data_IF_261691955731
#
_entry.id   IF_261691955731
#
_cell.length_a   1.000
_cell.length_b   1.000
_cell.length_c   1.000
_cell.angle_alpha   90.00
_cell.angle_beta   90.00
_cell.angle_gamma   90.00
#
_symmetry.space_group_name_H-M   'P 1'
#
loop_
_entity.id
_entity.type
_entity.pdbx_description
1 polymer ?
#
# COMPACT_ATOMS: atom_id res chain seq x y z
N UNK A 1 21.38 -1.83 73.05
CA UNK A 1 21.17 -2.69 71.90
C UNK A 1 20.79 -2.10 71.33
N UNK A 2 21.36 -1.49 70.00
CA UNK A 2 20.86 -0.87 68.04
C UNK A 2 20.33 -1.62 67.56
N UNK A 3 19.70 -2.16 66.49
CA UNK A 3 19.39 -2.35 65.41
C UNK A 3 17.80 -1.86 64.65
N UNK A 4 18.12 -0.71 63.49
CA UNK A 4 18.68 -0.40 62.21
C UNK A 4 16.50 -0.37 61.63
N UNK A 5 16.30 0.08 61.50
CA UNK A 5 15.24 0.72 60.82
C UNK A 5 15.66 0.71 59.09
N UNK A 6 14.84 -0.36 58.23
CA UNK A 6 15.44 -0.11 56.83
C UNK A 6 14.95 0.55 56.26
N UNK A 7 14.86 2.06 55.86
CA UNK A 7 14.21 2.66 54.88
C UNK A 7 14.11 1.82 53.24
N UNK A 8 13.15 1.35 52.78
CA UNK A 8 12.99 0.70 51.10
C UNK A 8 12.49 1.92 50.80
N UNK A 9 13.60 2.45 50.04
CA UNK A 9 12.77 3.70 48.84
C UNK A 9 12.42 3.50 47.86
N UNK A 10 11.22 2.96 47.30
CA UNK A 10 10.52 2.96 46.30
C UNK A 10 11.10 3.90 45.20
N UNK A 11 11.65 3.61 43.95
CA UNK A 11 11.99 4.35 43.06
C UNK A 11 10.90 4.04 42.08
N UNK A 12 10.16 4.92 41.60
CA UNK A 12 9.06 5.46 40.88
C UNK A 12 9.55 5.64 39.62
N UNK A 13 10.13 4.95 38.76
CA UNK A 13 10.59 4.87 37.08
C UNK A 13 9.56 5.33 36.25
N UNK A 14 9.57 6.76 35.87
CA UNK A 14 8.48 7.35 34.82
C UNK A 14 8.72 6.53 33.58
N UNK A 15 7.56 5.54 33.03
CA UNK A 15 7.43 4.98 31.91
C UNK A 15 7.31 6.16 31.00
N UNK A 16 8.29 6.73 30.35
CA UNK A 16 8.38 7.18 29.05
C UNK A 16 8.01 7.08 27.90
N UNK A 17 6.62 6.84 27.55
CA UNK A 17 6.10 6.68 26.40
C UNK A 17 7.10 7.23 25.37
N UNK A 18 7.51 5.90 24.51
CA UNK A 18 8.69 6.78 23.25
C UNK A 18 7.26 6.98 22.02
N UNK A 19 7.85 8.14 21.36
CA UNK A 19 6.67 8.61 20.30
C UNK A 19 7.21 7.38 19.37
N UNK A 20 5.38 6.62 19.30
CA UNK A 20 5.49 5.94 18.31
C UNK A 20 5.83 6.49 16.79
N UNK A 21 6.85 6.02 16.27
CA UNK A 21 7.41 6.80 14.69
C UNK A 21 6.20 6.07 14.30
N UNK A 22 5.37 7.37 13.38
CA UNK A 22 4.31 7.02 12.17
C UNK A 22 5.29 6.54 11.32
N UNK A 23 5.16 5.15 10.91
CA UNK A 23 5.78 4.54 9.78
C UNK A 23 4.83 5.41 7.88
N UNK A 24 5.75 6.02 7.19
CA UNK A 24 4.41 6.57 5.97
C UNK A 24 3.82 5.57 5.59
N UNK A 25 2.80 5.10 5.49
CA UNK A 25 1.75 5.02 4.68
C UNK A 25 0.96 4.90 3.44
N UNK A 26 1.66 4.75 2.16
CA UNK A 26 1.12 5.10 0.76
C UNK A 26 0.33 4.43 0.25
N UNK A 27 -0.97 4.69 0.02
CA UNK A 27 -2.45 3.82 -0.09
C UNK A 27 -2.21 3.72 -2.30
N UNK A 28 -2.34 2.13 -2.64
CA UNK A 28 -2.16 1.98 -3.91
C UNK A 28 -2.98 0.27 -3.88
N UNK A 29 -2.43 -0.26 -4.99
CA UNK A 29 -2.77 -1.78 -5.26
C UNK A 29 -1.25 -2.08 -5.77
N UNK A 30 -0.84 -3.57 -5.50
CA UNK A 30 0.20 -4.42 -6.07
C UNK A 30 -0.43 -5.58 -6.71
N UNK A 31 0.41 -5.91 -7.71
CA UNK A 31 -0.58 -6.72 -8.45
C UNK A 31 0.72 -7.78 -8.74
N UNK A 32 0.64 -9.05 -8.21
CA UNK A 32 1.37 -10.30 -8.28
C UNK A 32 1.51 -11.16 -10.01
N UNK A 33 2.26 -11.72 -10.50
CA UNK A 33 2.23 -12.48 -11.81
C UNK A 33 3.45 -13.84 -11.35
N UNK A 34 2.53 -14.85 -11.39
CA UNK A 34 3.09 -15.95 -11.09
C UNK A 34 2.79 -17.29 -12.26
N UNK A 35 3.30 -17.66 -13.25
CA UNK A 35 3.40 -18.36 -13.89
C UNK A 35 3.76 -20.06 -13.22
N UNK A 36 2.56 -20.60 -13.06
CA UNK A 36 2.84 -22.21 -12.30
C UNK A 36 3.00 -23.38 -13.42
N UNK A 37 3.99 -23.68 -13.50
CA UNK A 37 4.31 -25.17 -14.68
C UNK A 37 4.11 -26.87 -13.95
N UNK A 38 3.31 -27.37 -14.65
CA UNK A 38 2.33 -28.75 -14.58
C UNK A 38 3.61 -29.28 -14.04
N UNK A 39 3.42 -29.47 -13.26
CA UNK A 39 4.74 -31.22 -12.57
C UNK A 39 4.15 -32.54 -12.77
N UNK A 40 3.34 -32.64 -13.20
CA UNK A 40 2.99 -34.42 -13.98
C UNK A 40 2.35 -34.87 -12.30
N UNK A 41 1.57 -34.34 -11.78
CA UNK A 41 0.54 -34.83 -10.17
C UNK A 41 0.32 -35.62 -11.47
N UNK A 42 -0.29 -36.50 -10.48
CA UNK A 42 -1.69 -37.97 -10.71
C UNK A 42 -2.81 -37.69 -10.17
N UNK A 43 -2.94 -36.71 -9.30
CA UNK A 43 -4.62 -36.28 -9.24
C UNK A 43 -5.29 -35.08 -9.83
N UNK A 44 -6.77 -35.54 -10.01
CA UNK A 44 -7.72 -34.57 -10.89
C UNK A 44 -7.70 -33.17 -9.94
N UNK A 45 -7.58 -33.15 -8.77
CA UNK A 45 -7.42 -32.21 -7.86
C UNK A 45 -6.03 -31.17 -7.67
N UNK A 46 -6.03 -30.10 -7.97
CA UNK A 46 -4.71 -29.19 -7.92
C UNK A 46 -5.24 -28.20 -7.00
N UNK A 47 -4.66 -27.67 -6.07
CA UNK A 47 -4.28 -27.19 -4.98
C UNK A 47 -3.62 -25.73 -4.78
N UNK A 48 -4.07 -24.48 -5.00
CA UNK A 48 -3.17 -23.30 -5.29
C UNK A 48 -3.51 -21.92 -3.96
N UNK A 49 -2.41 -21.71 -3.65
CA UNK A 49 -2.62 -20.50 -3.00
C UNK A 49 -1.75 -19.81 -2.78
N UNK A 50 -1.51 -18.24 -2.92
CA UNK A 50 -1.25 -17.06 -2.74
C UNK A 50 -1.18 -15.94 -1.27
N UNK A 51 0.00 -15.52 -0.69
CA UNK A 51 -0.67 -14.77 0.62
C UNK A 51 0.71 -14.05 0.49
N UNK A 52 0.46 -13.28 1.54
CA UNK A 52 1.21 -11.85 1.93
C UNK A 52 1.89 -12.00 3.38
N UNK A 53 3.36 -11.63 3.41
CA UNK A 53 3.77 -11.51 4.63
C UNK A 53 4.43 -10.44 4.32
N UNK A 54 4.87 -9.85 5.75
CA UNK A 54 6.23 -9.11 6.40
C UNK A 54 7.16 -9.51 5.35
N UNK A 55 8.06 -8.91 5.25
CA UNK A 55 9.68 -9.11 5.30
C UNK A 55 9.74 -10.29 6.21
N UNK A 56 10.03 -10.03 7.53
CA UNK A 56 10.04 -11.15 8.50
C UNK A 56 9.59 -12.03 8.20
N UNK A 57 8.45 -12.34 7.76
CA UNK A 57 7.47 -13.64 7.87
C UNK A 57 6.34 -13.86 8.19
N UNK A 58 5.85 -12.58 9.31
CA UNK A 58 4.66 -12.42 10.33
C UNK A 58 3.57 -12.16 8.56
N UNK A 59 2.59 -13.42 8.78
CA UNK A 59 1.35 -13.53 7.74
C UNK A 59 0.53 -11.85 7.88
N UNK A 60 -0.31 -11.75 7.30
CA UNK A 60 -1.14 -10.45 7.02
C UNK A 60 -2.32 -11.19 6.33
N UNK A 61 -2.31 -11.50 5.36
CA UNK A 61 -3.41 -12.00 4.51
C UNK A 61 -2.77 -13.39 3.19
N UNK A 62 -3.93 -13.89 3.26
CA UNK A 62 -4.27 -14.89 2.27
C UNK A 62 -4.86 -13.81 0.72
N UNK A 63 -4.69 -14.07 -0.17
CA UNK A 63 -4.95 -13.53 -1.83
C UNK A 63 -5.44 -14.20 -2.58
N UNK A 64 -5.26 -15.73 -2.88
CA UNK A 64 -5.55 -16.51 -3.70
C UNK A 64 -6.24 -17.74 -3.15
N UNK A 65 -7.40 -18.12 -3.25
CA UNK A 65 -6.84 -19.63 -2.61
C UNK A 65 -8.15 -20.44 -3.73
N UNK A 66 -7.47 -21.10 -3.95
CA UNK A 66 -8.61 -22.54 -5.18
C UNK A 66 -7.89 -24.33 -5.14
N UNK A 67 -9.18 -24.76 -4.73
CA UNK A 67 -9.13 -26.42 -4.71
C UNK A 67 -10.30 -27.19 -4.55
N UNK A 68 -10.54 -28.23 -4.22
CA UNK A 68 -11.39 -29.18 -4.22
C UNK A 68 -12.56 -28.98 -3.12
N UNK A 69 -12.23 -28.44 -2.09
CA UNK A 69 -12.96 -27.52 -0.96
C UNK A 69 -12.19 -26.26 -0.49
N UNK A 70 -12.91 -25.38 -1.27
CA UNK A 70 -12.41 -23.96 -0.93
C UNK A 70 -12.90 -23.83 0.59
N UNK A 71 -13.10 -24.55 1.49
CA UNK A 71 -13.12 -24.24 2.82
C UNK A 71 -11.73 -23.78 3.29
N UNK A 72 -11.37 -22.84 3.86
CA UNK A 72 -9.94 -22.36 4.51
C UNK A 72 -9.76 -23.73 6.04
N UNK A 73 -10.70 -24.47 5.97
CA UNK A 73 -10.60 -25.48 7.38
C UNK A 73 -10.34 -27.03 6.83
N UNK A 74 -10.22 -26.96 6.11
CA UNK A 74 -9.81 -28.68 5.49
C UNK A 74 -8.53 -28.66 5.58
N UNK A 75 -8.50 -29.72 6.53
CA UNK A 75 -7.08 -30.59 6.58
C UNK A 75 -6.27 -31.01 5.46
N UNK A 76 -6.75 -31.40 4.32
CA UNK A 76 -6.37 -31.20 3.04
C UNK A 76 -4.95 -30.36 2.50
N UNK A 77 -5.50 -28.79 3.19
CA UNK A 77 -4.68 -27.42 2.88
C UNK A 77 -3.13 -27.73 3.89
N UNK A 78 -3.33 -28.72 4.80
CA UNK A 78 -1.68 -28.82 5.55
C UNK A 78 -1.66 -29.80 4.96
N UNK A 79 -1.99 -31.17 4.14
CA UNK A 79 -1.58 -31.78 3.58
C UNK A 79 -0.48 -31.53 2.16
N UNK A 80 -1.05 -30.63 1.83
CA UNK A 80 -1.01 -30.28 0.55
C UNK A 80 0.04 -28.65 0.38
N UNK A 81 -0.54 -27.72 0.79
CA UNK A 81 -0.03 -26.40 1.49
C UNK A 81 0.17 -26.17 2.48
N UNK A 82 1.06 -27.15 3.05
CA UNK A 82 1.72 -26.95 4.60
C UNK A 82 2.04 -25.78 5.29
N UNK A 83 2.85 -25.05 3.97
CA UNK A 83 4.07 -23.83 4.20
C UNK A 83 2.57 -22.81 4.43
N UNK A 84 1.89 -22.30 3.61
CA UNK A 84 0.55 -21.14 3.80
C UNK A 84 -0.22 -21.99 4.97
N UNK A 85 -0.21 -22.91 5.38
CA UNK A 85 -0.98 -23.86 6.42
C UNK A 85 -0.41 -23.35 7.74
N UNK A 86 0.83 -23.52 7.64
CA UNK A 86 1.90 -22.87 8.78
C UNK A 86 1.83 -21.20 8.88
N UNK A 87 2.25 -21.01 7.94
CA UNK A 87 2.58 -19.53 7.72
C UNK A 87 0.73 -18.69 8.50
N UNK A 88 -0.27 -18.32 7.97
CA UNK A 88 -1.55 -18.33 8.14
C UNK A 88 -1.68 -18.25 9.78
N UNK A 89 -1.35 -19.65 10.72
CA UNK A 89 -1.76 -19.55 11.93
C UNK A 89 -3.37 -19.76 12.44
N UNK A 90 -3.90 -19.94 11.80
CA UNK A 90 -5.44 -20.23 11.75
C UNK A 90 -5.71 -18.72 11.56
N UNK A 91 -5.31 -17.61 10.71
CA UNK A 91 -5.97 -16.69 10.50
C UNK A 91 -6.70 -16.49 9.21
N UNK A 92 -7.62 -16.12 9.05
CA UNK A 92 -8.91 -16.47 7.95
C UNK A 92 -8.73 -14.98 7.22
N UNK A 93 -7.42 -14.39 7.63
CA UNK A 93 -7.97 -13.25 6.66
C UNK A 93 -7.60 -13.52 5.06
N UNK A 94 -8.50 -12.87 4.37
CA UNK A 94 -9.10 -13.42 2.38
C UNK A 94 -9.53 -12.26 2.30
N UNK A 95 -8.57 -11.81 1.04
CA UNK A 95 -9.30 -10.77 -0.28
C UNK A 95 -9.74 -11.35 -1.23
N UNK A 96 -9.50 -12.38 -1.72
CA UNK A 96 -9.83 -13.49 -2.85
C UNK A 96 -10.27 -14.61 -2.86
N UNK A 97 -11.35 -15.23 -3.46
CA UNK A 97 -11.19 -16.22 -3.91
C UNK A 97 -11.45 -16.20 -5.31
N UNK A 98 -10.97 -17.44 -6.41
CA UNK A 98 -11.05 -18.07 -7.67
C UNK A 98 -11.65 -19.44 -7.50
N UNK A 99 -13.46 -19.02 -7.76
CA UNK A 99 -14.35 -20.51 -7.50
C UNK A 99 -14.21 -21.31 -8.25
N UNK A 100 -13.49 -22.16 -8.71
CA UNK A 100 -13.30 -23.61 -9.31
C UNK A 100 -11.92 -24.10 -8.80
N UNK A 101 -11.76 -25.74 -8.49
CA UNK A 101 -10.31 -26.63 -8.58
C UNK A 101 -10.14 -27.05 -9.75
N UNK A 102 -8.70 -26.42 -10.02
CA UNK A 102 -8.41 -26.83 -10.92
C UNK A 102 -8.15 -28.10 -11.49
N UNK A 103 -7.77 -28.39 -12.82
CA UNK A 103 -7.51 -29.77 -13.08
C UNK A 103 -6.53 -29.71 -13.95
N UNK A 104 -5.74 -28.51 -13.88
CA UNK A 104 -4.78 -28.43 -14.39
C UNK A 104 -3.64 -27.03 -14.30
N UNK A 105 -2.83 -26.77 -14.74
CA UNK A 105 -1.73 -25.58 -14.77
C UNK A 105 -1.76 -25.06 -16.01
N UNK A 106 -2.95 -25.12 -16.40
CA UNK A 106 -2.96 -24.50 -17.94
C UNK A 106 -4.62 -23.25 -18.05
N UNK A 107 -4.31 -22.79 -19.16
CA UNK A 107 -5.04 -21.61 -19.22
C UNK A 107 -5.64 -20.66 -18.15
N UNK A 108 -6.63 -20.68 -17.81
CA UNK A 108 -6.99 -19.80 -16.70
C UNK A 108 -6.43 -20.02 -15.27
N UNK A 109 -6.04 -21.09 -15.46
CA UNK A 109 -5.25 -21.82 -13.97
C UNK A 109 -3.80 -20.71 -13.99
N UNK A 110 -3.30 -20.35 -14.76
CA UNK A 110 -1.57 -20.32 -14.82
C UNK A 110 -1.78 -19.23 -16.14
N UNK A 111 -1.22 -18.06 -16.12
CA UNK A 111 -0.46 -17.30 -14.30
C UNK A 111 -1.31 -17.03 -13.50
N UNK A 112 -0.99 -17.31 -12.30
CA UNK A 112 -2.30 -16.96 -11.35
C UNK A 112 -1.48 -15.46 -11.12
N UNK A 113 -2.96 -14.38 -11.08
CA UNK A 113 -3.20 -12.89 -10.86
C UNK A 113 -3.20 -12.36 -9.70
N UNK A 114 -2.88 -12.80 -8.67
CA UNK A 114 -3.77 -11.82 -7.48
C UNK A 114 -3.45 -10.46 -6.95
N UNK A 115 -3.87 -9.85 -6.81
CA UNK A 115 -3.85 -8.36 -7.05
C UNK A 115 -4.00 -8.01 -4.84
N UNK A 116 -3.23 -7.15 -4.54
CA UNK A 116 -3.31 -6.73 -3.21
C UNK A 116 -3.93 -5.17 -3.08
N UNK A 117 -4.71 -4.78 -2.10
CA UNK A 117 -4.51 -3.47 -1.98
C UNK A 117 -4.20 -2.41 -0.54
N UNK A 118 -2.97 -3.23 -0.46
CA UNK A 118 -2.68 -3.26 0.77
C UNK A 118 -2.89 -2.98 2.38
N UNK A 119 -3.96 -3.70 2.56
CA UNK A 119 -4.66 -3.86 3.44
C UNK A 119 -4.99 -4.96 4.41
N UNK A 120 -4.96 -4.53 5.83
CA UNK A 120 -4.45 -5.67 6.73
C UNK A 120 -6.31 -6.73 6.78
N UNK A 121 -6.18 -7.31 7.62
CA UNK A 121 -7.15 -8.42 8.13
C UNK A 121 -8.31 -7.08 8.61
N UNK A 122 -8.04 -5.85 9.28
CA UNK A 122 -9.02 -4.95 9.68
C UNK A 122 -9.48 -4.21 8.76
N UNK A 123 -8.99 -4.02 7.21
CA UNK A 123 -9.09 -3.13 6.33
C UNK A 123 -7.99 -1.92 6.60
N UNK A 124 -7.04 -1.96 7.53
CA UNK A 124 -5.98 -1.05 7.79
C UNK A 124 -4.51 -0.73 6.76
N UNK A 125 -4.77 0.18 6.50
CA UNK A 125 -3.61 0.58 5.26
C UNK A 125 -1.97 -0.27 6.10
N UNK A 126 -0.78 -1.03 5.41
CA UNK A 126 -0.03 -1.51 6.32
C UNK A 126 0.87 -0.34 5.42
N UNK A 127 1.97 -0.11 7.10
CA UNK A 127 2.91 0.31 6.50
C UNK A 127 3.74 0.55 5.30
N UNK A 128 4.55 1.86 4.59
CA UNK A 128 6.00 1.60 3.45
C UNK A 128 6.73 0.26 3.99
N UNK A 129 7.33 -0.06 3.61
CA UNK A 129 8.39 -1.17 3.85
C UNK A 129 8.47 -2.29 3.08
N UNK A 130 9.48 -3.63 3.39
CA UNK A 130 9.47 -4.80 2.23
C UNK A 130 8.78 -5.87 2.98
N UNK A 131 7.57 -6.50 1.55
CA UNK A 131 6.71 -7.67 1.76
C UNK A 131 7.27 -8.72 1.00
N UNK A 132 6.73 -9.78 1.54
CA UNK A 132 6.80 -11.14 0.80
C UNK A 132 5.75 -11.58 -0.22
N UNK A 133 5.82 -11.93 -0.98
CA UNK A 133 4.62 -12.51 -1.88
C UNK A 133 5.33 -14.19 -1.63
N UNK A 134 4.12 -14.60 -1.44
CA UNK A 134 4.73 -16.56 -1.80
C UNK A 134 3.31 -16.95 -2.39
N UNK A 135 3.58 -17.63 -3.11
CA UNK A 135 2.60 -19.25 -3.77
C UNK A 135 3.24 -20.18 -3.32
N UNK A 136 1.82 -21.36 -3.26
CA UNK A 136 2.82 -22.63 -3.20
C UNK A 136 1.27 -23.66 -4.10
N UNK A 137 1.51 -24.56 -4.76
CA UNK A 137 0.82 -25.71 -5.24
C UNK A 137 1.04 -26.75 -5.24
N UNK A 138 -0.35 -27.51 -5.37
CA UNK A 138 0.00 -29.35 -5.12
C UNK A 138 -0.86 -29.53 -6.52
N UNK A 139 -0.30 -30.63 -7.23
CA UNK A 139 -1.12 -31.63 -8.09
C UNK A 139 -1.00 -32.77 -7.39
N UNK A 140 -0.55 -33.56 -6.41
CA UNK A 140 -0.39 -34.83 -5.74
C UNK A 140 -1.23 -34.52 -4.21
N UNK A 141 -1.14 -35.94 -3.90
CA UNK A 141 -1.62 -36.36 -2.66
C UNK A 141 -0.77 -35.84 -1.32
N UNK A 142 0.52 -35.03 -1.82
CA UNK A 142 1.43 -34.96 -0.88
C UNK A 142 1.72 -33.37 -0.59
N UNK A 143 2.63 -32.33 0.07
CA UNK A 143 3.52 -31.50 0.06
C UNK A 143 3.70 -30.49 -1.09
N UNK A 144 3.42 -29.84 -1.70
CA UNK A 144 3.39 -29.26 -3.16
C UNK A 144 4.72 -28.27 -3.15
N UNK A 145 5.22 -27.97 -4.14
CA UNK A 145 6.75 -26.75 -3.91
C UNK A 145 5.80 -24.99 -3.76
N UNK A 146 6.52 -24.46 -3.24
CA UNK A 146 6.31 -23.03 -2.86
C UNK A 146 7.60 -22.77 -3.27
N UNK A 147 7.61 -20.97 -3.18
CA UNK A 147 8.31 -19.77 -4.01
C UNK A 147 9.55 -20.06 -2.30
N UNK A 148 10.96 -20.05 -2.89
CA UNK A 148 11.77 -20.51 -1.92
C UNK A 148 12.20 -19.66 -0.79
N UNK A 149 12.37 -18.22 -1.23
CA UNK A 149 12.80 -17.22 -0.29
C UNK A 149 11.31 -16.13 -0.13
N UNK A 150 10.27 -16.31 -0.69
CA UNK A 150 9.15 -15.79 -1.08
C UNK A 150 9.18 -14.56 -2.23
N UNK A 151 8.41 -13.72 -3.20
CA UNK A 151 9.06 -13.00 -3.93
C UNK A 151 9.08 -11.25 -2.73
N UNK A 152 10.35 -10.60 -2.83
CA UNK A 152 10.73 -9.83 -1.68
C UNK A 152 10.26 -8.40 -2.81
N UNK A 153 9.11 -7.60 -2.58
CA UNK A 153 9.09 -6.09 -2.91
C UNK A 153 9.17 -5.48 -1.78
N UNK A 154 9.18 -3.69 -2.39
CA UNK A 154 9.32 -2.96 -1.27
C UNK A 154 7.70 -1.81 -1.64
N UNK A 155 7.36 -1.65 -0.81
CA UNK A 155 6.06 -0.36 -0.64
C UNK A 155 6.37 0.69 -0.26
N UNK A 156 6.24 1.57 -1.20
CA UNK A 156 6.64 2.97 -0.85
C UNK A 156 6.27 4.13 -1.98
N UNK A 157 6.82 5.39 -2.11
CA UNK A 157 5.91 6.36 -2.93
C UNK A 157 6.25 6.01 -4.63
N UNK A 158 7.03 5.31 -4.76
CA UNK A 158 7.46 5.45 -6.16
C UNK A 158 6.73 3.95 -7.06
N UNK A 159 6.34 4.40 -7.97
CA UNK A 159 6.25 3.45 -8.82
C UNK A 159 7.09 2.17 -9.28
N UNK A 160 7.16 0.98 -9.09
CA UNK A 160 8.66 -0.20 -9.14
C UNK A 160 7.85 -1.26 -9.79
N UNK A 161 8.51 -2.29 -9.93
CA UNK A 161 8.27 -3.53 -10.64
C UNK A 161 9.76 -4.61 -10.41
N UNK A 162 9.23 -5.95 -9.78
CA UNK A 162 10.35 -6.45 -9.57
C UNK A 162 9.88 -7.85 -10.19
N UNK A 163 10.83 -8.37 -11.44
CA UNK A 163 11.01 -9.72 -11.57
C UNK A 163 11.81 -10.86 -11.14
N UNK A 164 11.70 -11.64 -10.93
CA UNK A 164 12.56 -13.11 -10.46
C UNK A 164 12.60 -13.61 -11.37
N UNK A 165 13.80 -14.58 -11.09
CA UNK A 165 14.17 -15.90 -11.65
C UNK A 165 13.41 -16.98 -12.01
N UNK A 166 13.41 -17.85 -12.73
CA UNK A 166 12.85 -18.89 -12.66
C UNK A 166 13.18 -19.93 -11.66
N UNK A 167 12.38 -20.39 -10.46
CA UNK A 167 12.34 -21.65 -9.40
C UNK A 167 12.33 -22.61 -10.03
N UNK A 168 13.45 -23.53 -9.96
CA UNK A 168 12.82 -25.13 -10.68
C UNK A 168 12.02 -25.12 -11.86
N UNK A 169 11.40 -26.13 -11.93
CA UNK A 169 10.31 -26.60 -13.01
C UNK A 169 9.08 -26.33 -12.63
N UNK A 170 9.29 -25.69 -11.55
CA UNK A 170 7.77 -25.42 -10.93
C UNK A 170 7.25 -23.62 -11.31
N UNK A 171 7.95 -22.57 -10.95
CA UNK A 171 7.46 -21.28 -10.91
C UNK A 171 8.59 -20.73 -11.94
N UNK A 172 7.36 -19.61 -12.75
CA UNK A 172 8.15 -19.13 -13.84
C UNK A 172 7.62 -17.66 -14.25
N UNK A 173 8.24 -16.86 -14.88
CA UNK A 173 7.34 -15.30 -15.10
C UNK A 173 7.29 -14.74 -14.13
N UNK A 174 7.69 -14.84 -12.65
CA UNK A 174 7.39 -14.25 -11.95
C UNK A 174 7.49 -12.66 -11.88
N UNK A 175 6.40 -11.86 -11.28
CA UNK A 175 6.64 -10.64 -11.12
C UNK A 175 5.78 -9.78 -10.37
N UNK A 176 6.22 -9.11 -9.77
CA UNK A 176 5.68 -8.15 -8.72
C UNK A 176 5.81 -6.58 -9.06
N UNK A 177 4.50 -6.05 -9.58
CA UNK A 177 4.23 -4.73 -10.00
C UNK A 177 3.73 -3.62 -8.94
N UNK A 178 4.21 -2.63 -8.36
CA UNK A 178 3.31 -1.99 -7.15
C UNK A 178 3.38 -0.58 -7.82
N UNK A 179 1.48 0.06 -7.51
CA UNK A 179 1.48 0.89 -8.32
C UNK A 179 0.92 1.85 -7.31
N UNK A 180 1.27 2.96 -6.52
CA UNK A 180 0.92 3.48 -5.42
C UNK A 180 -0.05 4.61 -5.84
N UNK A 181 -1.20 4.95 -5.36
CA UNK A 181 -1.89 5.98 -5.26
C UNK A 181 -1.24 7.46 -4.37
N UNK A 182 -0.54 8.20 -5.77
CA UNK A 182 -0.17 9.50 -5.21
C UNK A 182 -0.58 10.44 -4.67
N UNK A 183 -0.07 11.05 -3.51
CA UNK A 183 -1.12 11.68 -3.27
C UNK A 183 -1.17 13.23 -4.29
N UNK A 184 -2.15 14.07 -4.50
CA UNK A 184 -1.98 15.29 -5.41
C UNK A 184 -1.56 16.09 -5.18
N UNK A 185 -0.21 16.04 -6.41
CA UNK A 185 0.49 16.74 -6.31
C UNK A 185 0.66 18.76 -6.41
N UNK A 186 1.18 19.26 -4.84
CA UNK A 186 0.66 20.06 -5.07
C UNK A 186 0.88 21.43 -5.90
N UNK A 187 -0.34 22.19 -6.22
CA UNK A 187 -0.03 23.54 -7.28
C UNK A 187 1.43 24.02 -7.02
N UNK A 188 1.95 24.60 -7.50
CA UNK A 188 3.27 25.45 -7.53
C UNK A 188 3.28 27.16 -8.47
N UNK A 189 2.71 28.39 -7.99
CA UNK A 189 3.07 29.30 -8.22
C UNK A 189 4.41 29.49 -9.17
N UNK A 190 4.77 29.57 -10.50
CA UNK A 190 5.97 30.20 -10.68
C UNK A 190 6.01 31.51 -11.79
N UNK A 191 4.98 32.15 -11.60
CA UNK A 191 5.28 33.31 -12.22
C UNK A 191 3.70 34.40 -11.30
N UNK A 192 4.22 35.62 -10.94
CA UNK A 192 3.29 36.25 -10.20
C UNK A 192 3.63 37.67 -10.78
N UNK A 193 2.49 38.29 -11.19
CA UNK A 193 2.57 39.67 -11.68
C UNK A 193 1.37 40.31 -11.68
N UNK A 194 1.39 41.57 -11.61
CA UNK A 194 0.56 43.04 -11.52
C UNK A 194 0.56 43.20 -13.09
N UNK A 195 -0.61 43.60 -13.18
CA UNK A 195 -1.26 44.48 -14.71
C UNK A 195 -2.13 45.31 -13.89
N UNK A 196 -2.04 46.71 -13.44
CA UNK A 196 -3.03 47.93 -13.40
C UNK A 196 -3.24 47.28 -11.86
N UNK A 197 -4.67 47.09 -11.39
CA UNK A 197 -5.08 46.48 -10.27
C UNK A 197 -5.52 45.26 -10.38
N UNK A 198 -4.62 44.56 -11.06
CA UNK A 198 -5.02 42.66 -11.36
C UNK A 198 -3.66 41.86 -10.64
N UNK A 199 -3.75 41.50 -9.84
CA UNK A 199 -2.98 40.25 -9.52
C UNK A 199 -2.72 38.87 -10.33
N UNK A 200 -2.04 38.80 -10.93
CA UNK A 200 -1.95 37.93 -12.13
C UNK A 200 -1.28 35.99 -11.31
N UNK A 201 -1.53 35.52 -11.01
CA UNK A 201 -0.86 34.08 -10.70
C UNK A 201 -1.07 33.23 -11.49
N UNK A 202 0.25 32.41 -12.05
CA UNK A 202 0.58 31.38 -13.00
C UNK A 202 1.16 30.34 -11.80
N UNK A 203 0.98 29.44 -12.84
CA UNK A 203 1.61 27.98 -11.86
C UNK A 203 1.12 26.54 -12.76
N UNK A 204 1.67 25.76 -12.18
CA UNK A 204 1.62 24.65 -12.50
C UNK A 204 1.31 23.72 -11.54
N UNK A 205 0.38 22.48 -12.10
CA UNK A 205 0.15 21.63 -10.74
C UNK A 205 -0.25 20.14 -11.61
N UNK A 206 -0.96 19.48 -11.40
CA UNK A 206 -1.72 17.99 -11.33
C UNK A 206 -3.13 18.29 -12.48
N UNK A 207 -2.79 17.88 -13.89
CA UNK A 207 -3.85 17.59 -14.64
C UNK A 207 -4.95 17.64 -14.08
N UNK A 208 -6.49 18.38 -14.67
CA UNK A 208 -8.20 17.95 -14.04
C UNK A 208 -8.12 18.15 -12.84
N UNK A 209 -7.55 19.03 -11.67
CA UNK A 209 -7.36 18.79 -10.40
C UNK A 209 -8.06 20.50 -10.58
N UNK A 210 -9.23 20.80 -9.13
CA UNK A 210 -9.29 22.16 -8.64
C UNK A 210 -8.28 22.51 -7.72
N UNK A 211 -7.91 23.57 -8.19
CA UNK A 211 -7.07 25.04 -7.07
C UNK A 211 -8.16 25.41 -6.18
N UNK A 212 -7.80 25.94 -5.33
CA UNK A 212 -8.20 26.71 -4.74
C UNK A 212 -7.06 28.15 -4.72
N UNK A 213 -7.57 29.42 -4.48
CA UNK A 213 -5.86 30.19 -4.02
C UNK A 213 -6.63 30.84 -2.14
N UNK A 214 -6.00 31.20 -1.63
CA UNK A 214 -5.99 31.33 -0.19
C UNK A 214 -5.75 32.30 0.16
N UNK A 215 -6.10 33.47 0.80
CA UNK A 215 -5.52 34.59 1.48
C UNK A 215 -5.40 34.35 3.17
N UNK A 216 -4.57 35.68 3.46
CA UNK A 216 -4.36 35.60 4.55
C UNK A 216 -3.33 37.23 5.05
N UNK A 217 -3.71 37.76 6.01
CA UNK A 217 -2.91 38.98 6.03
C UNK A 217 -1.92 38.47 7.28
N UNK A 218 -1.95 37.32 7.83
CA UNK A 218 -0.80 36.97 8.90
C UNK A 218 -0.37 35.27 8.32
N UNK A 219 1.09 35.34 7.85
CA UNK A 219 1.79 34.46 7.04
C UNK A 219 1.97 32.72 8.08
N UNK A 220 1.66 33.29 9.72
CA UNK A 220 2.11 32.24 10.29
C UNK A 220 0.48 31.99 10.68
N UNK A 221 -0.29 32.35 10.67
CA UNK A 221 -2.18 31.86 10.64
C UNK A 221 -1.95 30.37 10.14
N UNK A 222 -2.26 28.95 10.90
CA UNK A 222 -2.42 27.61 10.39
C UNK A 222 -3.14 27.65 9.14
N UNK A 223 -3.18 26.60 8.08
CA UNK A 223 -3.88 27.01 6.78
C UNK A 223 -5.23 26.75 6.90
N UNK A 224 -5.94 26.10 8.03
CA UNK A 224 -7.39 26.63 8.85
C UNK A 224 -7.88 28.14 8.54
N UNK A 225 -7.15 28.78 8.92
CA UNK A 225 -7.07 30.03 8.91
C UNK A 225 -7.18 30.97 7.82
N UNK A 226 -6.75 30.51 6.73
CA UNK A 226 -6.57 31.36 5.83
C UNK A 226 -7.68 31.00 4.81
N UNK A 227 -8.40 32.53 4.11
CA UNK A 227 -9.52 32.26 3.57
C UNK A 227 -9.46 31.84 2.13
N UNK A 228 -10.17 31.55 1.43
CA UNK A 228 -10.16 31.21 -0.13
C UNK A 228 -11.01 32.27 -0.77
N UNK A 229 -9.81 32.92 -1.78
CA UNK A 229 -10.31 33.97 -2.64
C UNK A 229 -11.60 33.81 -4.11
N UNK A 230 -11.14 31.96 -4.30
CA UNK A 230 -11.38 32.17 -5.32
C UNK A 230 -10.87 30.50 -6.20
N UNK A 231 -11.22 30.12 -7.32
CA UNK A 231 -10.51 28.63 -7.36
C UNK A 231 -10.75 28.71 -9.09
N UNK A 232 -10.19 27.60 -9.93
CA UNK A 232 -10.05 27.21 -11.19
C UNK A 232 -9.29 25.94 -11.20
N UNK A 233 -9.63 25.46 -12.23
CA UNK A 233 -9.41 23.82 -13.14
C UNK A 233 -7.70 24.25 -13.40
N UNK A 234 -6.62 22.89 -12.88
CA UNK A 234 -5.54 22.80 -13.58
C UNK A 234 -5.88 22.42 -15.05
N UNK A 235 -5.18 22.74 -16.00
CA UNK A 235 -5.49 22.72 -17.83
C UNK A 235 -4.83 21.11 -17.67
N UNK A 236 -5.37 20.62 -18.84
CA UNK A 236 -4.67 18.99 -19.17
C UNK A 236 -3.28 19.10 -19.63
N UNK A 237 -2.37 20.54 -19.82
CA UNK A 237 -1.33 20.30 -19.90
C UNK A 237 -0.86 20.70 -18.21
N UNK A 238 -0.99 20.47 -17.49
CA UNK A 238 -1.04 21.10 -15.89
C UNK A 238 -0.34 22.47 -15.70
N UNK A 239 -1.17 23.31 -16.43
CA UNK A 239 -1.07 25.06 -16.32
C UNK A 239 -2.19 25.22 -15.23
N UNK A 240 -2.43 26.33 -14.65
CA UNK A 240 -3.12 27.53 -14.11
C UNK A 240 -2.58 28.84 -14.05
N UNK A 241 -3.90 29.33 -14.15
CA UNK A 241 -3.69 31.08 -14.15
C UNK A 241 -5.39 31.31 -13.09
N UNK A 242 -4.67 32.29 -12.24
CA UNK A 242 -5.83 33.33 -11.32
C UNK A 242 -5.61 34.71 -11.56
N UNK A 243 -6.39 35.46 -12.22
CA UNK A 243 -6.60 37.04 -11.53
C UNK A 243 -7.22 37.44 -10.66
N UNK A 244 -6.81 38.35 -9.39
CA UNK A 244 -7.49 38.93 -8.67
C UNK A 244 -7.49 40.48 -8.50
N UNK A 245 -8.51 40.94 -8.25
CA UNK A 245 -8.14 42.20 -8.22
C UNK A 245 -7.60 42.56 -6.67
N UNK A 246 -6.72 43.48 -6.42
CA UNK A 246 -5.95 43.88 -5.45
C UNK A 246 -6.03 45.30 -5.54
N UNK A 247 -6.14 45.83 -3.85
CA UNK A 247 -6.29 47.03 -3.60
C UNK A 247 -5.04 47.32 -3.46
N UNK A 248 -4.15 48.08 -4.28
CA UNK A 248 -2.27 48.69 -3.55
C UNK A 248 -2.33 49.15 -2.09
N UNK A 249 -3.41 49.82 -1.85
CA UNK A 249 -2.98 50.44 -0.67
C UNK A 249 -3.17 49.43 0.77
N UNK A 250 -3.62 48.34 0.34
CA UNK A 250 -4.11 47.46 1.56
C UNK A 250 -2.62 46.53 1.51
N UNK A 251 -1.59 46.62 3.39
CA UNK A 251 -0.54 46.02 3.44
C UNK A 251 -0.70 44.67 3.68
N UNK A 252 0.15 43.84 3.85
CA UNK A 252 0.05 42.57 4.36
C UNK A 252 -0.53 41.75 3.70
N UNK A 253 -1.06 41.89 2.94
CA UNK A 253 -1.90 40.18 1.85
C UNK A 253 -1.11 38.87 1.73
N UNK A 254 -1.08 38.04 1.52
CA UNK A 254 -0.54 37.01 1.43
C UNK A 254 -1.19 35.90 0.90
N UNK A 255 -0.39 35.10 -0.22
CA UNK A 255 -1.62 34.18 -1.41
C UNK A 255 -0.54 32.62 -1.18
N UNK A 256 -1.57 31.75 -1.75
CA UNK A 256 -1.23 30.66 -1.44
C UNK A 256 -1.85 29.81 -2.59
N UNK A 257 -1.47 28.57 -3.57
CA UNK A 257 -2.77 27.80 -3.63
C UNK A 257 -2.35 26.24 -2.91
N UNK A 258 -4.04 25.71 -2.88
CA UNK A 258 -4.19 24.41 -2.56
C UNK A 258 -4.97 23.63 -2.99
N UNK A 259 -5.23 22.10 -3.38
CA UNK A 259 -5.44 21.50 -3.91
C UNK A 259 -7.16 21.47 -2.89
N UNK A 260 -8.01 21.54 -2.63
CA UNK A 260 -9.23 21.28 -1.80
C UNK A 260 -9.01 19.68 -0.97
N UNK A 261 -8.74 19.20 -0.39
CA UNK A 261 -9.01 18.04 0.35
C UNK A 261 -10.24 17.68 0.75
N UNK A 262 -10.53 16.48 0.06
CA UNK A 262 -12.34 15.53 0.54
C UNK A 262 -12.64 15.84 1.91
#
# INVERSE_FOLDING_TARGET
>A
MRILLRSTLLFLIPLMAAPAVARAQTDGSVDLKVTLRDYGGSSTKHWTVAWVTTATGTFIKTLWIQGNKNSFWSSHWNSHCGKWYSARAGSQALDGYTSATATSYSGVNSPILPTWDCRDASGQLVPDGQYRFWVQYAEDGGQGPYTSTGLLWTKGPAVDSWAYPDQASNFANMQVTWNPILPPEPPVITSVRLLGSDLILEGTGQAGLTFHVLTTSDILSPMTGWTTIGSGQISAAGQLSYTNGVDLGTAGTYYRLAIPTP
#
